data_IF_034890919303
#
_entry.id   IF_034890919303
#
_cell.length_a   1.000
_cell.length_b   1.000
_cell.length_c   1.000
_cell.angle_alpha   90.00
_cell.angle_beta   90.00
_cell.angle_gamma   90.00
#
_symmetry.space_group_name_H-M   'P 1'
#
loop_
_entity.id
_entity.type
_entity.pdbx_description
1 polymer ?
#
# COMPACT_ATOMS: atom_id res chain seq x y z
N UNK A 1 16.09 -3.98 -1.98
CA UNK A 1 16.53 -3.24 -2.99
C UNK A 1 17.98 -3.41 -2.88
N UNK A 2 18.99 -3.44 -4.30
CA UNK A 2 20.19 -3.36 -3.72
C UNK A 2 20.47 -1.31 -3.89
N UNK A 3 21.34 -0.94 -2.87
CA UNK A 3 21.16 0.39 -2.90
C UNK A 3 22.73 0.64 -3.04
N UNK A 4 22.80 1.41 -3.78
CA UNK A 4 24.16 2.41 -4.05
C UNK A 4 25.27 3.14 -2.89
N UNK A 5 26.08 2.82 -2.94
CA UNK A 5 26.91 3.18 -1.19
C UNK A 5 28.26 3.99 -2.05
N UNK A 6 28.87 4.98 -1.00
CA UNK A 6 29.52 6.34 -1.95
C UNK A 6 30.63 5.15 -2.26
N UNK A 7 30.98 5.73 -3.50
CA UNK A 7 32.16 4.98 -4.38
C UNK A 7 31.72 3.66 -5.00
N UNK A 8 30.68 3.46 -5.37
CA UNK A 8 30.17 2.35 -5.73
C UNK A 8 28.64 2.42 -6.25
N UNK A 9 28.63 3.29 -6.98
CA UNK A 9 26.84 3.58 -7.50
C UNK A 9 26.66 1.91 -8.22
N UNK A 10 24.88 2.41 -8.36
CA UNK A 10 24.48 0.87 -9.01
C UNK A 10 24.35 0.55 -10.14
N UNK A 11 24.59 -0.39 -11.03
CA UNK A 11 24.84 -0.15 -12.00
C UNK A 11 23.12 -0.35 -12.95
N UNK A 12 23.03 -0.12 -14.02
CA UNK A 12 21.92 0.39 -14.65
C UNK A 12 21.20 -0.84 -14.34
N UNK A 13 21.67 -2.25 -14.70
CA UNK A 13 20.58 -3.57 -14.67
C UNK A 13 20.15 -3.62 -13.30
N UNK A 14 20.76 -3.32 -12.58
CA UNK A 14 20.49 -3.40 -10.90
C UNK A 14 19.57 -2.33 -10.56
N UNK A 15 19.59 -1.17 -11.28
CA UNK A 15 18.72 -0.30 -11.33
C UNK A 15 16.94 -0.94 -11.82
N UNK A 16 16.90 -1.09 -12.89
CA UNK A 16 15.80 -1.71 -13.69
C UNK A 16 15.41 -2.86 -12.72
N UNK A 17 16.01 -4.19 -12.53
CA UNK A 17 15.94 -5.03 -11.48
C UNK A 17 15.37 -4.42 -10.19
N UNK A 18 15.62 -3.10 -9.76
CA UNK A 18 15.01 -2.84 -8.14
C UNK A 18 13.10 -2.06 -8.79
N UNK A 19 13.75 -0.83 -9.92
CA UNK A 19 12.01 -0.67 -10.50
C UNK A 19 11.14 -1.93 -10.62
N UNK A 20 11.78 -3.37 -11.32
CA UNK A 20 11.09 -4.35 -11.45
C UNK A 20 10.58 -4.72 -10.20
N UNK A 21 11.28 -4.89 -8.91
CA UNK A 21 10.89 -5.23 -7.68
C UNK A 21 9.72 -4.26 -6.66
N UNK A 22 10.11 -3.33 -7.13
CA UNK A 22 9.18 -1.82 -6.37
C UNK A 22 8.21 -1.89 -6.99
N UNK A 23 7.84 -2.33 -8.38
CA UNK A 23 6.45 -2.78 -9.08
C UNK A 23 5.47 -3.46 -8.68
N UNK A 24 5.91 -4.77 -8.17
CA UNK A 24 5.64 -5.99 -7.94
C UNK A 24 5.20 -5.83 -6.09
N UNK A 25 6.08 -5.04 -5.09
CA UNK A 25 5.94 -5.06 -4.00
C UNK A 25 4.86 -3.86 -3.87
N UNK A 26 5.01 -2.69 -4.83
CA UNK A 26 4.24 -1.26 -4.12
C UNK A 26 2.65 -1.71 -3.99
N UNK A 27 2.40 -2.25 -4.41
CA UNK A 27 0.58 -3.20 -4.76
C UNK A 27 0.31 -3.67 -3.24
N UNK A 28 1.70 -4.10 -2.33
CA UNK A 28 1.13 -5.20 -1.48
C UNK A 28 1.75 -3.82 -0.27
N UNK A 29 2.78 -3.90 -0.66
CA UNK A 29 2.75 -2.41 0.65
C UNK A 29 1.96 -1.15 0.75
N UNK A 30 1.37 -0.47 -0.62
CA UNK A 30 0.73 0.57 0.15
C UNK A 30 -0.83 0.23 1.27
N UNK A 31 -1.05 -0.87 1.64
CA UNK A 31 -1.93 -0.58 2.45
C UNK A 31 -1.93 -0.32 3.74
N UNK A 32 -0.31 -1.44 3.82
CA UNK A 32 0.54 -0.99 5.41
C UNK A 32 0.94 0.79 5.66
N UNK A 33 1.07 1.18 4.28
CA UNK A 33 1.44 2.42 4.47
C UNK A 33 0.30 3.96 4.45
N UNK A 34 -0.32 3.22 4.01
CA UNK A 34 -2.39 4.11 4.36
C UNK A 34 -2.57 4.36 5.90
N UNK A 35 -2.61 2.79 6.17
CA UNK A 35 -3.03 2.59 7.55
C UNK A 35 -1.63 3.15 8.95
N UNK A 36 -0.96 3.20 8.45
CA UNK A 36 0.23 4.15 9.08
C UNK A 36 0.39 5.50 9.19
N UNK A 37 -0.02 5.80 7.99
CA UNK A 37 -0.02 7.29 7.47
C UNK A 37 -0.65 8.10 7.90
N UNK A 38 -2.37 7.61 6.62
CA UNK A 38 -3.63 8.47 7.20
C UNK A 38 -4.50 8.25 7.89
N UNK A 39 -4.39 6.45 8.55
CA UNK A 39 -5.03 6.09 9.72
C UNK A 39 -4.43 6.41 10.77
N UNK A 40 -3.33 6.83 10.87
CA UNK A 40 -2.53 6.98 12.10
C UNK A 40 -2.05 5.84 13.22
N UNK A 41 -2.78 4.58 12.59
CA UNK A 41 -2.82 3.60 13.01
C UNK A 41 -1.91 2.31 13.92
N UNK A 42 -0.38 3.53 13.52
CA UNK A 42 0.90 2.25 13.63
C UNK A 42 1.05 2.41 15.16
N UNK A 43 0.68 3.17 16.16
CA UNK A 43 0.84 2.65 17.31
C UNK A 43 -1.26 2.85 18.17
N UNK A 44 -1.09 2.36 19.09
CA UNK A 44 -2.59 1.77 19.40
C UNK A 44 -2.66 1.78 21.04
N UNK A 45 -3.27 2.71 21.70
CA UNK A 45 -3.31 2.94 22.88
C UNK A 45 -3.81 1.90 23.50
N UNK A 46 -4.09 0.55 22.82
CA UNK A 46 -5.00 -0.21 23.77
C UNK A 46 -3.88 -1.46 24.54
N UNK A 47 -4.10 -2.04 25.35
CA UNK A 47 -3.58 -2.75 26.25
C UNK A 47 -3.34 -4.21 25.77
N UNK A 48 -4.48 -4.74 25.58
CA UNK A 48 -4.76 -6.29 25.08
C UNK A 48 -5.21 -6.54 23.96
N UNK A 49 -4.16 -7.68 23.21
CA UNK A 49 -4.32 -8.22 21.72
C UNK A 49 -5.45 -8.18 21.20
N UNK A 50 -6.61 -8.80 22.34
CA UNK A 50 -7.98 -9.01 21.53
C UNK A 50 -8.41 -7.51 20.87
N UNK A 51 -8.19 -6.16 21.95
CA UNK A 51 -8.58 -5.02 21.46
C UNK A 51 -7.58 -4.66 20.22
N UNK A 52 -6.55 -5.06 20.07
CA UNK A 52 -5.74 -4.01 19.12
C UNK A 52 -6.31 -5.29 17.78
N UNK A 53 -6.41 -6.19 17.68
CA UNK A 53 -6.93 -6.82 16.61
C UNK A 53 -7.96 -6.65 15.85
N UNK A 54 -8.96 -6.03 17.07
CA UNK A 54 -10.45 -5.62 16.51
C UNK A 54 -10.25 -4.39 15.74
N UNK A 55 -9.49 -3.43 16.67
CA UNK A 55 -8.70 -2.18 15.69
C UNK A 55 -8.60 -2.18 14.56
N UNK A 56 -7.35 -3.28 14.10
CA UNK A 56 -6.57 -3.28 12.97
C UNK A 56 -7.67 -4.51 12.03
N UNK A 57 -8.90 -5.23 12.19
CA UNK A 57 -9.56 -5.19 11.92
C UNK A 57 -10.71 -4.24 10.75
N UNK A 58 -10.94 -3.61 12.07
CA UNK A 58 -11.54 -1.90 11.37
C UNK A 58 -10.80 -1.13 10.49
N UNK A 59 -9.78 -0.77 10.67
CA UNK A 59 -8.77 -0.36 9.64
C UNK A 59 -8.49 -0.71 8.73
N UNK A 60 -8.13 -2.36 8.50
CA UNK A 60 -8.27 -2.73 6.93
C UNK A 60 -9.71 -2.60 5.89
N UNK A 61 -10.51 -2.70 6.74
CA UNK A 61 -11.95 -3.04 6.18
C UNK A 61 -12.39 -1.05 5.86
N UNK A 62 -11.68 -0.30 6.46
CA UNK A 62 -11.61 1.45 6.09
C UNK A 62 -10.86 1.20 5.15
N UNK A 63 -9.55 0.71 5.28
CA UNK A 63 -8.89 0.66 3.89
C UNK A 63 -9.43 0.47 2.76
N UNK A 64 -10.26 -1.00 2.43
CA UNK A 64 -10.96 -1.28 1.60
C UNK A 64 -12.48 -0.66 1.02
N UNK A 65 -12.79 0.17 1.68
CA UNK A 65 -13.58 1.33 1.55
C UNK A 65 -12.49 2.73 1.12
N UNK A 66 -11.69 3.18 1.40
CA UNK A 66 -11.04 4.09 0.83
C UNK A 66 -10.28 3.75 -0.63
N UNK A 67 -10.08 2.94 -0.32
CA UNK A 67 -9.30 2.10 -1.90
C UNK A 67 -10.45 2.06 -2.84
N UNK A 68 -12.03 1.67 -2.66
CA UNK A 68 -12.73 2.13 -3.56
C UNK A 68 -13.15 3.71 -3.94
N UNK A 69 -13.43 4.03 -2.54
CA UNK A 69 -13.62 5.78 -3.23
C UNK A 69 -12.31 6.47 -4.17
N UNK A 70 -10.90 5.88 -4.12
CA UNK A 70 -10.12 6.68 -4.61
C UNK A 70 -9.94 5.94 -6.24
N UNK A 71 -10.19 4.25 -6.40
CA UNK A 71 -11.09 3.66 -7.65
C UNK A 71 -12.14 4.58 -8.58
N UNK A 72 -13.30 5.36 -7.68
CA UNK A 72 -14.47 5.67 -8.32
C UNK A 72 -13.79 7.16 -8.60
N UNK A 73 -13.04 7.68 -7.67
CA UNK A 73 -13.05 8.97 -8.32
C UNK A 73 -11.36 9.13 -9.37
N UNK A 74 -10.47 8.10 -9.56
CA UNK A 74 -9.97 7.56 -10.79
C UNK A 74 -10.45 7.64 -12.05
N UNK A 75 -12.10 7.51 -12.01
CA UNK A 75 -13.60 6.92 -13.54
C UNK A 75 -12.72 5.30 -13.48
N UNK A 76 -11.94 4.21 -12.82
CA UNK A 76 -11.86 3.01 -13.36
C UNK A 76 -13.16 2.34 -13.07
N UNK A 77 -13.57 2.43 -12.21
CA UNK A 77 -14.93 1.73 -12.11
C UNK A 77 -16.03 2.44 -12.74
N UNK A 78 -16.56 3.11 -13.41
CA UNK A 78 -17.22 3.45 -14.84
C UNK A 78 -16.39 2.94 -15.75
N UNK A 79 -15.39 3.02 -16.08
CA UNK A 79 -14.60 1.94 -17.24
C UNK A 79 -14.78 0.53 -17.15
N UNK A 80 -14.55 -0.20 -15.90
CA UNK A 80 -14.79 -1.33 -15.46
C UNK A 80 -16.20 -2.03 -15.82
N UNK A 81 -16.96 -1.15 -15.17
CA UNK A 81 -18.53 -1.18 -15.36
C UNK A 81 -19.15 -1.70 -17.13
N UNK A 82 -18.44 -0.27 -17.82
CA UNK A 82 -18.27 -0.23 -18.85
C UNK A 82 -18.14 -1.09 -20.23
N UNK A 83 -17.16 -1.91 -19.82
CA UNK A 83 -16.08 -3.24 -20.27
C UNK A 83 -17.30 -4.24 -20.05
N UNK A 84 -18.32 -4.57 -19.39
CA UNK A 84 -18.98 -5.80 -18.79
C UNK A 84 -20.25 -5.75 -19.69
N UNK A 85 -20.83 -4.55 -20.35
CA UNK A 85 -21.82 -4.11 -21.05
C UNK A 85 -21.62 -4.64 -22.73
#
# INVERSE_FOLDING_TARGET
MQRGVRGHPIGIRDVLKNARISRILSPGERPYAIIKNVFHSAHTKVTTVLRVHTKMLFSAFCFNRFQLATLKKQGVLERMLSTKN
#
